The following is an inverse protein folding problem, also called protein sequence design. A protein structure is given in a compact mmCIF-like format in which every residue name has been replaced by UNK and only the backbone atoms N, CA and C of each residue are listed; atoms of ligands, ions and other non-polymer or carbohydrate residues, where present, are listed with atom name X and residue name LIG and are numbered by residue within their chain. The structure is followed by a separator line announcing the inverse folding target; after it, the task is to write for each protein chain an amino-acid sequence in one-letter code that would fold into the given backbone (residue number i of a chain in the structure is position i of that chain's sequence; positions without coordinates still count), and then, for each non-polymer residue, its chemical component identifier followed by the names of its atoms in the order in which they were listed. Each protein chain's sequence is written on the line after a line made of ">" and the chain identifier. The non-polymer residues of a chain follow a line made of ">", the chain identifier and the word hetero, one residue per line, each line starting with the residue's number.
data_IF_614724303560
#
_entry.id   IF_614724303560
#
_cell.length_a   1.000
_cell.length_b   1.000
_cell.length_c   1.000
_cell.angle_alpha   90.00
_cell.angle_beta   90.00
_cell.angle_gamma   90.00
#
_symmetry.space_group_name_H-M   'P 1'
#
loop_
_entity.id
_entity.type
_entity.pdbx_description
1 polymer ?
#
# COMPACT_ATOMS: atom_id res chain seq x y z
N UNK A 1 -12.98 13.57 10.86
CA UNK A 1 -11.31 13.12 11.23
C UNK A 1 -10.48 14.08 10.21
N UNK A 2 -9.45 15.11 10.91
CA UNK A 2 -9.11 16.26 10.00
C UNK A 2 -7.70 15.70 9.23
N UNK A 3 -7.40 15.53 8.38
CA UNK A 3 -6.38 15.32 7.24
C UNK A 3 -4.91 15.90 8.11
N UNK A 4 -4.01 14.64 8.65
CA UNK A 4 -2.74 15.27 9.01
C UNK A 4 -1.87 15.58 7.65
N UNK A 5 -0.85 16.17 7.59
CA UNK A 5 0.24 15.92 7.01
C UNK A 5 1.70 16.04 7.46
N UNK A 6 2.46 15.19 7.57
CA UNK A 6 3.94 15.39 7.78
C UNK A 6 5.12 15.31 6.81
N UNK A 7 5.91 15.91 6.91
CA UNK A 7 7.26 15.91 5.99
C UNK A 7 8.27 15.38 6.96
N UNK A 8 9.66 14.45 6.33
CA UNK A 8 10.54 14.06 6.77
C UNK A 8 11.57 13.85 5.91
N UNK A 9 12.99 14.28 6.04
CA UNK A 9 13.81 13.32 4.70
C UNK A 9 14.27 12.30 6.00
N UNK A 10 15.05 11.56 5.19
CA UNK A 10 15.36 10.29 5.05
C UNK A 10 15.65 9.71 4.06
N UNK A 11 16.90 8.63 4.44
CA UNK A 11 17.79 7.99 2.93
C UNK A 11 16.61 6.72 2.58
N UNK A 12 16.87 6.80 1.27
CA UNK A 12 16.46 5.80 0.68
C UNK A 12 16.46 4.30 1.26
N UNK A 13 15.42 3.36 0.97
CA UNK A 13 15.66 2.06 0.95
C UNK A 13 14.82 1.31 0.41
N UNK A 14 15.19 0.19 -0.29
CA UNK A 14 14.33 -0.73 -1.28
C UNK A 14 13.20 -1.39 0.10
N UNK A 15 13.55 -1.71 1.75
CA UNK A 15 12.82 -2.33 2.19
C UNK A 15 12.15 -1.12 3.04
N UNK A 16 10.95 -0.52 2.26
CA UNK A 16 10.07 0.50 2.53
C UNK A 16 9.81 0.63 4.37
N UNK A 17 9.43 -0.46 4.47
CA UNK A 17 9.06 -0.50 6.31
C UNK A 17 10.50 -0.12 7.63
N UNK A 18 11.80 -0.16 6.75
CA UNK A 18 12.87 -0.02 7.75
C UNK A 18 13.29 1.44 7.51
N UNK A 19 12.54 2.17 6.82
CA UNK A 19 12.68 3.83 7.15
C UNK A 19 11.93 4.30 7.93
N UNK A 20 12.66 5.20 9.28
CA UNK A 20 12.23 5.59 10.30
C UNK A 20 10.78 5.91 10.71
N UNK A 21 10.65 6.97 10.08
CA UNK A 21 9.17 7.63 9.82
C UNK A 21 8.46 6.73 9.54
N UNK A 22 8.33 6.13 8.23
CA UNK A 22 7.17 4.90 8.11
C UNK A 22 7.64 3.89 8.84
N UNK A 23 8.53 3.12 9.54
CA UNK A 23 8.13 2.39 10.20
C UNK A 23 7.41 2.51 11.64
N UNK A 24 7.65 4.20 12.34
CA UNK A 24 6.69 4.31 13.17
C UNK A 24 5.22 5.08 12.65
N UNK A 25 4.64 5.44 11.92
CA UNK A 25 3.75 5.39 11.16
C UNK A 25 2.75 4.27 11.29
N UNK A 26 3.47 2.87 11.01
CA UNK A 26 2.86 1.56 10.61
C UNK A 26 3.05 1.16 12.33
N UNK A 27 3.48 1.24 12.75
CA UNK A 27 3.52 1.01 14.16
C UNK A 27 2.41 1.72 15.18
N UNK A 28 2.08 2.68 14.98
CA UNK A 28 1.23 4.14 15.42
C UNK A 28 -0.08 3.66 14.91
N UNK A 29 -0.44 3.49 13.72
CA UNK A 29 -1.67 3.14 13.01
C UNK A 29 -2.39 1.83 12.87
N UNK A 30 -1.25 1.01 12.76
CA UNK A 30 -1.62 -0.82 12.40
C UNK A 30 -1.00 -1.10 13.63
N UNK A 31 0.50 -1.37 13.97
CA UNK A 31 0.31 -2.40 15.04
C UNK A 31 1.55 -3.28 13.89
N UNK A 32 1.29 -4.44 15.24
CA UNK A 32 2.36 -5.56 14.62
C UNK A 32 1.18 -6.45 13.69
N UNK A 33 0.03 -6.55 13.43
CA UNK A 33 -0.49 -7.12 13.13
C UNK A 33 -1.53 -6.59 11.92
N UNK A 34 -0.96 -6.82 10.36
CA UNK A 34 -1.23 -6.04 9.63
C UNK A 34 -1.37 -7.42 8.14
N UNK A 35 -2.34 -7.47 7.16
CA UNK A 35 -1.72 -8.02 6.16
C UNK A 35 -0.93 -7.65 5.08
N UNK A 36 0.03 -7.68 4.25
CA UNK A 36 0.69 -7.17 3.30
C UNK A 36 1.07 -7.95 2.05
N UNK A 37 0.47 -7.70 1.16
CA UNK A 37 0.23 -8.43 -0.14
C UNK A 37 2.03 -8.23 -1.09
N UNK A 38 2.48 -7.93 -0.84
CA UNK A 38 3.66 -7.83 -1.19
C UNK A 38 5.06 -7.49 -0.47
N UNK A 39 5.07 -8.76 0.65
CA UNK A 39 6.02 -8.99 1.46
C UNK A 39 7.75 -9.05 1.30
N UNK A 40 8.30 -9.22 2.51
CA UNK A 40 9.88 -9.26 1.64
C UNK A 40 9.69 -10.35 2.34
N UNK A 41 10.63 -11.75 1.96
CA UNK A 41 10.91 -11.72 0.12
C UNK A 41 9.03 -11.72 -0.79
N UNK A 42 9.42 -11.69 -1.54
CA UNK A 42 7.94 -11.67 -2.57
C UNK A 42 8.07 -12.95 -2.98
N UNK A 43 7.00 -13.55 -2.81
CA UNK A 43 6.82 -15.11 -3.46
C UNK A 43 5.44 -15.62 -4.23
N UNK A 44 4.36 -15.00 -3.71
CA UNK A 44 3.43 -15.13 -4.41
C UNK A 44 2.28 -13.96 -5.25
N UNK A 45 1.83 -14.10 -6.43
CA UNK A 45 1.04 -13.45 -7.13
C UNK A 45 0.03 -12.87 -5.87
N UNK A 46 0.69 -11.42 -5.45
CA UNK A 46 -0.38 -10.59 -5.06
C UNK A 46 -1.96 -10.83 -5.10
N UNK A 47 -2.39 -10.53 -5.94
CA UNK A 47 -3.67 -10.78 -6.35
C UNK A 47 -4.32 -11.89 -5.99
N UNK A 48 -3.53 -13.10 -6.68
CA UNK A 48 -4.28 -14.11 -6.01
C UNK A 48 -4.16 -14.56 -4.09
N UNK A 49 -3.16 -14.13 -4.00
CA UNK A 49 -3.04 -14.01 -2.25
C UNK A 49 -3.82 -13.49 -1.79
N UNK A 50 -4.31 -12.04 -2.11
CA UNK A 50 -5.64 -11.01 -1.65
C UNK A 50 -7.01 -12.25 -1.78
N UNK A 51 -7.18 -12.80 -3.17
CA UNK A 51 -8.16 -13.46 -3.66
C UNK A 51 -8.56 -14.65 -2.63
N UNK A 52 -7.60 -14.99 -2.05
CA UNK A 52 -7.86 -15.84 -0.96
C UNK A 52 -8.42 -16.06 0.45
N UNK A 53 -7.88 -14.45 0.91
CA UNK A 53 -8.57 -13.81 2.03
C UNK A 53 -10.41 -13.41 2.35
N UNK A 54 -10.91 -14.00 3.08
CA UNK A 54 -12.08 -13.65 3.07
C UNK A 54 -12.46 -12.13 3.37
N UNK A 55 -13.84 -11.77 2.68
CA UNK A 55 -14.86 -10.21 2.74
C UNK A 55 -14.58 -10.02 4.13
N UNK A 56 -14.73 -8.60 4.20
CA UNK A 56 -14.72 -7.83 5.73
C UNK A 56 -13.72 -8.78 6.42
N UNK A 57 -12.59 -9.62 6.27
CA UNK A 57 -11.72 -10.12 7.43
C UNK A 57 -10.73 -9.62 8.32
N UNK A 58 -10.40 -8.08 7.37
CA UNK A 58 -9.12 -7.95 7.52
C UNK A 58 -9.12 -6.30 8.25
N UNK A 59 -8.51 -5.95 9.66
CA UNK A 59 -8.97 -4.39 10.07
C UNK A 59 -7.59 -3.64 9.57
N UNK A 60 -6.47 -4.07 9.34
CA UNK A 60 -4.78 -3.47 8.49
C UNK A 60 -4.54 -4.05 8.00
N UNK A 61 -4.15 -3.26 6.69
CA UNK A 61 -3.04 -3.56 5.78
C UNK A 61 -2.10 -2.78 5.26
N UNK A 62 -1.23 -3.45 4.44
CA UNK A 62 0.16 -2.62 4.14
C UNK A 62 0.16 -2.61 2.90
N UNK A 63 0.03 -1.60 1.67
CA UNK A 63 -0.02 -1.61 0.39
C UNK A 63 1.26 -1.45 -0.01
N UNK A 64 1.85 -1.79 -0.63
CA UNK A 64 3.56 -1.14 -0.81
C UNK A 64 3.64 -2.23 -2.02
N UNK A 65 2.77 -1.99 -3.31
CA UNK A 65 3.42 -2.06 -4.25
C UNK A 65 4.34 -1.97 -5.63
N UNK A 66 4.73 -2.62 -6.09
CA UNK A 66 5.42 -1.99 -7.78
C UNK A 66 5.00 -0.51 -8.20
N UNK A 67 6.02 0.32 -7.66
CA UNK A 67 5.46 2.09 -8.29
C UNK A 67 5.26 2.10 -9.65
N UNK A 68 6.04 1.18 -10.61
CA UNK A 68 5.50 1.25 -12.05
C UNK A 68 5.35 -0.03 -12.56
N UNK A 69 5.19 -0.17 -13.81
CA UNK A 69 4.85 -1.36 -14.72
C UNK A 69 6.38 -2.32 -14.94
N UNK A 70 7.41 -1.52 -15.00
CA UNK A 70 8.97 -1.84 -14.84
C UNK A 70 9.03 -2.63 -13.85
N UNK A 71 8.95 -1.94 -12.36
CA UNK A 71 9.01 -2.67 -11.19
C UNK A 71 8.12 -3.90 -11.04
N UNK A 72 6.55 -3.44 -11.46
CA UNK A 72 6.27 -4.48 -11.09
C UNK A 72 6.89 -6.14 -12.00
N UNK A 73 7.07 -5.79 -12.97
CA UNK A 73 7.34 -7.30 -14.06
C UNK A 73 8.32 -7.70 -13.39
N UNK A 74 9.69 -6.71 -13.12
CA UNK A 74 10.95 -6.86 -12.36
C UNK A 74 10.76 -8.07 -11.26
N UNK A 75 9.49 -7.64 -10.12
CA UNK A 75 9.57 -7.98 -9.20
C UNK A 75 9.07 -9.39 -9.47
N UNK A 76 7.85 -9.71 -10.00
CA UNK A 76 7.33 -10.89 -10.81
C UNK A 76 8.68 -11.52 -11.58
N UNK A 77 8.92 -11.33 -12.46
CA UNK A 77 10.06 -12.38 -12.49
C UNK A 77 11.73 -12.76 -11.82
N UNK A 78 12.15 -11.98 -10.45
CA UNK A 78 12.46 -12.03 -10.03
C UNK A 78 12.68 -13.27 -8.44
N UNK A 79 10.65 -13.41 -8.97
CA UNK A 79 10.06 -14.51 -7.30
C UNK A 79 9.62 -15.73 -8.54
N UNK A 80 10.60 -15.64 -9.69
CA UNK A 80 9.66 -16.87 -10.96
C UNK A 80 8.35 -16.74 -10.62
N UNK A 81 7.42 -16.21 -10.77
CA UNK A 81 6.20 -15.69 -11.09
C UNK A 81 5.81 -15.40 -12.62
N UNK A 82 4.61 -15.99 -13.20
CA UNK A 82 4.41 -15.10 -14.53
C UNK A 82 2.89 -14.09 -14.48
N UNK A 83 2.78 -13.06 -15.10
CA UNK A 83 2.23 -12.00 -14.89
C UNK A 83 0.78 -12.20 -16.19
N UNK A 84 1.55 -13.05 -17.28
CA UNK A 84 0.36 -13.21 -18.00
C UNK A 84 -0.65 -12.06 -18.31
N UNK A 85 -0.08 -11.39 -18.76
CA UNK A 85 -1.25 -9.90 -19.44
C UNK A 85 -1.53 -8.91 -18.05
N UNK A 86 -0.95 -9.15 -16.54
CA UNK A 86 -1.50 -8.33 -15.35
C UNK A 86 -0.27 -7.36 -15.65
N UNK A 87 0.20 -6.67 -16.78
CA UNK A 87 1.44 -5.36 -16.67
C UNK A 87 0.54 -4.33 -17.12
N UNK A 88 -0.52 -4.21 -17.07
CA UNK A 88 -1.12 -2.99 -18.08
C UNK A 88 -1.69 -2.25 -16.53
N UNK A 89 -2.81 -1.23 -16.93
CA UNK A 89 -3.06 -0.13 -15.44
C UNK A 89 -4.33 -1.32 -14.67
N UNK A 90 -4.82 -1.73 -15.18
CA UNK A 90 -5.96 -2.85 -14.13
C UNK A 90 -5.11 -3.21 -13.27
N UNK A 91 -3.94 -3.87 -13.35
CA UNK A 91 -3.13 -4.45 -12.17
C UNK A 91 -3.28 -3.87 -10.98
N UNK A 92 -3.12 -2.88 -10.52
CA UNK A 92 -3.24 -1.81 -9.13
C UNK A 92 -4.93 -1.52 -9.06
N UNK A 93 -5.35 -1.56 -10.26
CA UNK A 93 -7.33 -1.42 -10.00
C UNK A 93 -7.74 -3.18 -9.44
N UNK A 94 -7.30 -3.71 -9.31
CA UNK A 94 -7.51 -5.00 -9.38
C UNK A 94 -7.02 -5.65 -7.58
N UNK A 95 -6.34 -5.08 -7.61
CA UNK A 95 -5.65 -5.04 -6.58
C UNK A 95 -6.37 -4.39 -4.92
N UNK A 96 -6.90 -2.76 -5.42
CA UNK A 96 -7.77 -1.97 -4.56
C UNK A 96 -9.32 -2.43 -4.63
N UNK A 97 -9.53 -3.24 -5.50
CA UNK A 97 -10.72 -4.13 -5.48
C UNK A 97 -10.47 -5.13 -4.43
N UNK A 98 -9.98 -5.82 -4.87
CA UNK A 98 -9.47 -6.89 -3.41
C UNK A 98 -9.43 -6.29 -2.51
N UNK A 99 -8.72 -5.25 -2.23
CA UNK A 99 -8.47 -4.80 -0.80
C UNK A 99 -9.51 -4.04 0.08
N UNK A 100 -10.37 -3.91 -0.55
CA UNK A 100 -12.03 -2.87 -0.85
C UNK A 100 -12.77 -4.14 0.09
N UNK A 101 -12.62 -4.98 -0.40
CA UNK A 101 -13.70 -6.70 -0.08
C UNK A 101 -13.32 -6.97 1.07
N UNK A 102 -12.02 -7.07 1.03
CA UNK A 102 -11.79 -7.32 2.33
C UNK A 102 -11.50 -6.94 3.67
N UNK A 103 -11.28 -5.34 3.35
CA UNK A 103 -10.97 -4.91 4.33
C UNK A 103 -12.52 -4.15 5.42
N UNK A 104 -12.31 -4.61 6.71
CA UNK A 104 -13.59 -4.25 7.46
C UNK A 104 -14.06 -2.69 7.12
N UNK A 105 -15.50 -2.21 7.52
CA UNK A 105 -15.43 -0.85 7.83
C UNK A 105 -14.98 -0.41 8.92
N UNK A 106 -14.16 0.74 8.70
CA UNK A 106 -13.35 1.14 9.85
C UNK A 106 -11.91 0.64 10.31
N UNK A 107 -11.45 -0.53 9.33
CA UNK A 107 -10.27 -0.57 8.87
C UNK A 107 -9.47 0.02 8.61
N UNK A 108 -8.20 -0.50 8.51
CA UNK A 108 -6.74 0.68 8.16
C UNK A 108 -5.98 0.51 6.96
N UNK A 109 -6.02 1.48 6.16
CA UNK A 109 -4.51 0.85 5.09
C UNK A 109 -3.73 1.71 5.00
N UNK A 110 -2.54 2.03 4.85
CA UNK A 110 -1.77 2.72 4.80
C UNK A 110 -0.85 1.50 2.68
N UNK A 111 -0.72 2.98 2.39
CA UNK A 111 -0.45 2.93 1.13
C UNK A 111 1.06 3.42 0.80
N UNK A 112 1.91 3.10 0.20
CA UNK A 112 3.29 3.89 -0.27
C UNK A 112 3.26 3.73 -1.60
N UNK A 113 4.07 4.69 -2.08
CA UNK A 113 4.20 5.08 -3.74
C UNK A 113 4.63 6.76 -4.22
N UNK A 114 4.79 7.17 -4.99
CA UNK A 114 4.96 8.28 -5.87
C UNK A 114 3.89 9.05 -5.71
N UNK A 115 2.73 8.61 -5.27
CA UNK A 115 1.75 9.91 -5.22
C UNK A 115 0.58 9.86 -4.11
N UNK A 116 0.07 10.04 -3.89
CA UNK A 116 -1.10 10.36 -2.02
C UNK A 116 -2.79 9.57 -2.83
N UNK A 117 -2.58 8.71 -3.45
CA UNK A 117 -3.66 8.62 -4.68
C UNK A 117 -4.34 7.42 -3.23
N UNK A 118 -3.65 6.38 -2.72
CA UNK A 118 -3.73 5.65 -1.91
C UNK A 118 -4.80 4.71 -2.68
N UNK A 119 -5.58 3.91 -1.51
CA UNK A 119 -6.86 3.20 -2.32
C UNK A 119 -8.01 3.85 -3.08
N UNK A 120 -8.37 4.63 -2.34
CA UNK A 120 -9.06 5.81 -3.06
C UNK A 120 -10.75 5.96 -2.39
N UNK A 121 -11.10 7.17 -2.83
CA UNK A 121 -12.93 7.30 -2.30
C UNK A 121 -13.73 6.34 -3.27
N UNK A 122 -12.85 5.98 -4.04
CA UNK A 122 -13.91 5.69 -4.72
C UNK A 122 -14.15 3.55 -4.34
N UNK A 123 -12.84 3.43 -3.82
CA UNK A 123 -13.45 2.11 -3.01
C UNK A 123 -13.65 2.20 -1.21
N UNK A 124 -13.95 3.16 -1.11
CA UNK A 124 -14.65 3.35 -0.36
C UNK A 124 -13.77 3.59 1.17
N UNK A 125 -12.82 4.45 0.96
CA UNK A 125 -11.55 4.70 1.62
C UNK A 125 -11.19 5.84 1.60
N UNK A 126 -11.30 6.89 3.24
CA UNK A 126 -10.76 8.03 3.32
C UNK A 126 -9.49 8.86 3.89
N UNK A 127 -8.59 9.56 3.37
CA UNK A 127 -7.24 9.82 3.72
C UNK A 127 -7.71 10.61 4.96
N UNK A 128 -6.63 9.96 6.19
CA UNK A 128 -6.71 10.93 7.08
C UNK A 128 -5.47 11.42 7.67
N UNK A 129 -4.26 10.86 7.17
CA UNK A 129 -2.65 10.92 7.21
C UNK A 129 -2.14 10.94 6.12
N UNK A 130 -0.78 12.02 5.53
CA UNK A 130 -0.13 11.66 4.53
C UNK A 130 1.10 12.11 5.28
N UNK A 131 2.61 11.04 4.88
CA UNK A 131 3.38 11.30 5.35
C UNK A 131 4.38 11.60 3.97
N UNK A 132 5.12 12.43 3.90
CA UNK A 132 5.98 12.95 2.77
C UNK A 132 7.24 12.41 3.57
N UNK A 133 8.00 11.39 2.37
CA UNK A 133 9.65 11.37 2.51
C UNK A 133 10.25 11.25 1.74
N UNK A 134 11.19 12.67 1.70
CA UNK A 134 12.00 13.44 1.22
C UNK A 134 13.52 12.97 1.55
N UNK A 135 13.74 12.48 -0.24
CA UNK A 135 15.00 11.42 -0.15
C UNK A 135 16.13 11.84 -0.57
N UNK A 136 15.97 13.39 -1.05
CA UNK A 136 16.83 13.97 -2.25
C UNK A 136 17.68 13.65 -3.16
N UNK A 137 18.64 14.33 -3.38
CA UNK A 137 19.33 14.30 -4.99
C UNK A 137 18.25 13.42 -6.05
N UNK A 138 18.64 12.24 -6.67
CA UNK A 138 18.27 11.85 -8.28
C UNK A 138 17.15 10.96 -7.60
N UNK A 139 16.52 10.61 -6.49
CA UNK A 139 15.33 9.58 -6.08
C UNK A 139 14.39 10.56 -5.73
N UNK A 140 12.92 9.51 -6.34
CA UNK A 140 11.90 10.12 -5.62
C UNK A 140 11.62 10.40 -4.75
N UNK A 141 10.71 10.65 -4.17
CA UNK A 141 10.35 11.04 -2.48
C UNK A 141 9.26 9.45 -2.59
N UNK A 142 9.31 9.25 -1.08
CA UNK A 142 8.44 7.93 -0.98
C UNK A 142 7.05 9.08 -0.10
N UNK A 143 5.76 8.87 -0.19
CA UNK A 143 4.70 9.03 -0.42
C UNK A 143 3.82 7.63 0.44
N UNK A 144 3.95 7.84 2.01
CA UNK A 144 2.84 6.97 2.77
C UNK A 144 1.11 7.88 2.77
N UNK A 145 0.21 7.25 2.31
CA UNK A 145 -0.95 7.27 2.75
C UNK A 145 -1.75 6.61 3.68
N UNK A 146 -2.21 7.12 4.94
CA UNK A 146 -2.64 6.67 5.54
C UNK A 146 -4.60 6.48 5.63
N UNK A 147 -5.23 5.81 5.19
CA UNK A 147 -6.58 5.34 4.68
C UNK A 147 -7.38 4.88 6.52
N UNK A 148 -9.02 4.82 6.03
CA UNK A 148 -9.74 4.48 6.81
C UNK A 148 -11.11 4.28 5.75
N UNK A 149 -11.48 3.07 6.21
CA UNK A 149 -12.77 2.35 5.44
C UNK A 149 -13.75 3.16 5.95
N UNK A 150 -14.49 3.86 5.42
CA UNK A 150 -15.62 4.75 6.14
C UNK A 150 -16.80 4.68 4.53
N UNK A 151 -17.29 3.90 4.21
CA UNK A 151 -18.46 3.93 2.81
C UNK A 151 -19.71 4.41 3.32
N UNK A 152 -19.42 4.64 4.76
CA UNK A 152 -21.12 5.67 5.36
C UNK A 152 -20.59 7.09 4.86
N UNK A 153 -19.68 7.94 5.20
CA UNK A 153 -19.47 9.23 5.57
C UNK A 153 -18.74 9.79 3.67
N UNK A 154 -18.67 8.84 2.65
CA UNK A 154 -18.29 9.41 1.30
C UNK A 154 -19.19 10.34 0.53
#
# INVERSE_FOLDING_TARGET
>A
MKLKIERHWAMPSHKTFTIAPLKKLINEELGDNYVDPFPYPFKEDAIKYLKNIPANSVNHLVFDPPYSSYQLKTKYENAGLSLNNKYNASYWSNCKKEISRIVKEEGKVISFGWNSNGIGKKYGFKIYKIVLIAHGSYHNDTIATAEIKNTRSL
#
